data_IF_127739679516
#
_entry.id   IF_127739679516
#
_cell.length_a   1.000
_cell.length_b   1.000
_cell.length_c   1.000
_cell.angle_alpha   90.00
_cell.angle_beta   90.00
_cell.angle_gamma   90.00
#
_symmetry.space_group_name_H-M   'P 1'
#
loop_
_entity.id
_entity.type
_entity.pdbx_description
1 polymer ?
#
# COMPACT_ATOMS: atom_id res chain seq x y z
N UNK A 1 -65.66 -4.09 5.16
CA UNK A 1 -66.35 -3.65 6.50
C UNK A 1 -66.56 -4.56 6.96
N UNK A 2 -66.08 -4.22 8.15
CA UNK A 2 -67.33 -4.61 9.67
C UNK A 2 -66.59 -4.41 11.05
N UNK A 3 -67.07 -4.15 12.07
CA UNK A 3 -66.49 -3.71 13.42
C UNK A 3 -66.00 -5.10 14.41
N UNK A 4 -64.65 -5.12 15.06
CA UNK A 4 -64.31 -5.89 16.24
C UNK A 4 -65.85 -5.44 17.26
N UNK A 5 -65.68 -6.20 18.39
CA UNK A 5 -65.62 -5.72 19.59
C UNK A 5 -64.46 -6.42 20.66
N UNK A 6 -64.35 -6.06 21.89
CA UNK A 6 -63.31 -6.46 22.77
C UNK A 6 -64.33 -6.74 24.27
N UNK A 7 -64.16 -7.79 25.02
CA UNK A 7 -64.03 -8.30 26.10
C UNK A 7 -63.98 -9.44 26.87
N UNK A 8 -63.94 -10.11 28.05
CA UNK A 8 -63.29 -9.24 29.09
C UNK A 8 -61.95 -10.81 29.94
N UNK A 9 -61.08 -10.01 30.95
CA UNK A 9 -60.61 -11.08 31.89
C UNK A 9 -61.98 -10.96 32.81
N UNK A 10 -61.83 -12.20 33.84
CA UNK A 10 -61.26 -12.39 35.22
C UNK A 10 -60.93 -13.57 35.73
N UNK A 11 -60.14 -14.66 36.38
CA UNK A 11 -60.27 -13.87 37.69
C UNK A 11 -58.62 -14.56 38.69
N UNK A 12 -58.48 -14.64 39.34
CA UNK A 12 -57.38 -15.24 41.07
C UNK A 12 -58.09 -16.31 41.58
N UNK A 13 -56.81 -17.07 42.12
CA UNK A 13 -57.07 -17.79 43.46
C UNK A 13 -56.49 -18.95 43.14
N UNK A 14 -55.65 -19.51 43.70
CA UNK A 14 -55.53 -19.56 45.37
C UNK A 14 -54.75 -20.62 46.12
N UNK A 15 -53.77 -21.15 46.02
CA UNK A 15 -53.36 -21.68 47.65
C UNK A 15 -54.00 -22.38 48.48
N UNK A 16 -53.24 -23.91 49.38
CA UNK A 16 -51.58 -23.99 49.38
C UNK A 16 -51.93 -25.56 49.88
N UNK A 17 -50.18 -25.66 49.75
CA UNK A 17 -49.91 -26.45 51.29
C UNK A 17 -49.96 -28.30 50.53
N UNK A 18 -48.59 -28.65 50.90
CA UNK A 18 -48.58 -29.65 51.78
C UNK A 18 -46.77 -29.37 52.68
N UNK A 19 -46.91 -29.53 53.92
CA UNK A 19 -45.62 -29.09 54.95
C UNK A 19 -44.85 -30.03 55.29
N UNK A 20 -44.22 -29.73 56.07
CA UNK A 20 -42.93 -31.19 57.15
C UNK A 20 -41.85 -31.73 56.09
N UNK A 21 -40.72 -31.78 56.59
CA UNK A 21 -40.13 -31.07 57.67
C UNK A 21 -39.02 -30.56 57.92
N UNK A 22 -38.39 -29.39 59.08
CA UNK A 22 -37.16 -28.75 59.46
C UNK A 22 -36.00 -30.07 59.49
N UNK A 23 -35.28 -30.00 59.31
CA UNK A 23 -33.80 -29.99 59.61
C UNK A 23 -32.72 -29.51 59.84
N UNK A 24 -31.80 -28.81 60.40
CA UNK A 24 -30.96 -27.75 60.42
C UNK A 24 -29.65 -28.42 59.93
N UNK A 25 -28.84 -27.06 59.26
CA UNK A 25 -27.08 -26.90 59.43
C UNK A 25 -26.45 -28.04 59.20
N UNK A 26 -25.84 -28.24 58.24
CA UNK A 26 -24.07 -27.78 58.27
C UNK A 26 -23.51 -27.11 57.24
N UNK A 27 -22.57 -26.66 57.32
CA UNK A 27 -21.84 -26.02 56.27
C UNK A 27 -20.87 -26.91 55.44
N UNK A 28 -20.66 -27.06 54.35
CA UNK A 28 -19.46 -27.14 53.29
C UNK A 28 -19.51 -26.82 52.29
N UNK A 29 -17.77 -26.43 51.62
CA UNK A 29 -17.82 -25.67 50.68
C UNK A 29 -17.67 -26.67 49.59
N UNK A 30 -17.65 -26.50 48.57
CA UNK A 30 -17.50 -27.09 47.30
C UNK A 30 -16.80 -26.23 46.57
N UNK A 31 -15.57 -26.01 46.03
CA UNK A 31 -15.06 -25.01 44.73
C UNK A 31 -15.52 -25.31 43.50
N UNK A 32 -16.18 -24.49 42.99
CA UNK A 32 -16.89 -24.52 41.75
C UNK A 32 -15.45 -23.45 40.84
N UNK A 33 -14.46 -24.48 41.09
CA UNK A 33 -13.10 -23.73 39.80
C UNK A 33 -13.54 -23.31 38.26
N UNK A 34 -14.21 -22.18 38.24
CA UNK A 34 -14.85 -22.29 36.81
C UNK A 34 -13.39 -21.55 36.09
N UNK A 35 -12.96 -22.60 34.86
CA UNK A 35 -12.38 -22.34 34.18
C UNK A 35 -13.17 -21.85 32.69
N UNK A 36 -12.11 -20.58 32.51
CA UNK A 36 -12.38 -20.20 31.35
C UNK A 36 -13.18 -20.32 30.50
N UNK A 37 -14.25 -19.18 29.82
CA UNK A 37 -14.27 -18.57 28.81
C UNK A 37 -14.72 -17.35 29.21
N UNK A 38 -13.90 -15.84 29.54
CA UNK A 38 -14.05 -14.59 29.29
C UNK A 38 -13.73 -14.34 27.47
N UNK A 39 -14.58 -13.71 26.86
CA UNK A 39 -14.06 -13.47 25.04
C UNK A 39 -13.05 -12.11 25.78
N UNK A 40 -11.85 -12.27 26.28
CA UNK A 40 -10.58 -11.28 25.90
C UNK A 40 -10.53 -10.98 24.94
N UNK A 41 -11.59 -10.82 24.22
CA UNK A 41 -11.15 -9.34 22.59
C UNK A 41 -10.03 -8.42 22.89
N UNK A 42 -8.71 -8.54 23.29
CA UNK A 42 -7.76 -7.99 23.59
C UNK A 42 -7.42 -7.98 22.42
N UNK A 43 -8.44 -6.76 21.24
CA UNK A 43 -7.81 -5.99 20.26
C UNK A 43 -6.60 -4.82 20.90
N UNK A 44 -5.92 -5.49 21.95
CA UNK A 44 -4.59 -4.36 22.17
C UNK A 44 -4.01 -4.52 20.81
N UNK A 45 -4.21 -3.87 19.80
CA UNK A 45 -2.90 -3.81 18.36
C UNK A 45 -3.67 -2.08 18.39
N UNK A 46 -2.90 -1.16 19.06
CA UNK A 46 -2.97 0.49 18.77
C UNK A 46 -3.51 0.70 17.61
N UNK A 47 -4.51 1.73 17.88
CA UNK A 47 -5.10 2.99 16.87
C UNK A 47 -5.37 2.04 15.43
N UNK A 48 -5.04 1.06 15.54
CA UNK A 48 -5.35 -0.33 13.92
C UNK A 48 -6.73 0.44 13.52
N UNK A 49 -6.77 1.40 12.42
CA UNK A 49 -7.86 2.37 11.25
C UNK A 49 -8.51 1.26 10.92
N UNK A 50 -9.56 0.36 10.71
CA UNK A 50 -10.26 -0.69 9.98
C UNK A 50 -10.50 -0.39 8.98
N UNK A 51 -9.97 -1.53 8.20
CA UNK A 51 -9.92 -1.01 6.38
C UNK A 51 -9.10 0.07 5.89
N UNK A 52 -8.00 0.52 6.54
CA UNK A 52 -7.71 1.42 6.19
C UNK A 52 -6.02 0.77 5.74
N UNK A 53 -4.89 1.17 4.74
CA UNK A 53 -3.43 0.74 4.57
C UNK A 53 -3.08 1.91 5.02
N UNK A 54 -3.50 3.21 5.12
CA UNK A 54 -2.84 4.80 5.82
C UNK A 54 -4.41 5.53 5.70
N UNK A 55 -3.40 6.55 6.59
CA UNK A 55 -3.77 7.72 6.82
C UNK A 55 -3.08 8.87 7.01
N UNK A 56 -3.51 10.18 5.75
CA UNK A 56 -2.73 11.41 5.76
C UNK A 56 -3.79 12.26 6.35
N UNK A 57 -3.29 13.46 7.19
CA UNK A 57 -4.20 14.02 7.86
C UNK A 57 -5.45 13.76 8.16
N UNK A 58 -6.62 14.32 7.62
CA UNK A 58 -8.19 13.72 7.62
C UNK A 58 -8.64 13.18 6.73
N UNK A 59 -7.66 12.47 5.80
CA UNK A 59 -7.60 12.00 4.65
C UNK A 59 -7.29 10.32 4.48
N UNK A 60 -8.26 9.26 4.55
CA UNK A 60 -8.15 7.60 4.97
C UNK A 60 -7.64 7.07 3.17
N UNK A 61 -6.81 6.23 3.41
CA UNK A 61 -6.43 5.30 2.41
C UNK A 61 -7.01 4.13 2.50
N UNK A 62 -7.85 3.44 2.20
CA UNK A 62 -8.67 2.53 2.47
C UNK A 62 -8.06 1.06 1.60
N UNK A 63 -8.05 -0.18 2.74
CA UNK A 63 -7.58 -1.10 2.03
C UNK A 63 -8.10 -1.62 0.81
N UNK A 64 -9.07 -1.32 0.35
CA UNK A 64 -9.97 -1.69 -1.35
C UNK A 64 -8.97 -0.70 -1.87
N UNK A 65 -9.11 0.84 -1.59
CA UNK A 65 -8.42 1.52 -2.73
C UNK A 65 -6.77 0.91 -3.03
N UNK A 66 -5.94 0.75 -2.23
CA UNK A 66 -5.02 0.08 -2.76
C UNK A 66 -5.31 -1.06 -3.42
N UNK A 67 -5.93 -2.17 -3.25
CA UNK A 67 -6.19 -3.33 -4.14
C UNK A 67 -6.72 -3.01 -5.51
N UNK A 68 -7.17 -2.07 -5.45
CA UNK A 68 -7.80 -1.45 -6.66
C UNK A 68 -6.42 -0.72 -7.66
N UNK A 69 -5.64 0.09 -7.21
CA UNK A 69 -4.67 0.60 -7.31
C UNK A 69 -3.38 -0.34 -8.05
N UNK A 70 -3.36 -1.38 -7.12
CA UNK A 70 -2.35 -2.68 -7.84
C UNK A 70 -3.22 -3.34 -8.62
N UNK A 71 -4.25 -3.45 -8.51
CA UNK A 71 -5.24 -4.10 -9.79
C UNK A 71 -4.76 -2.99 -11.09
N UNK A 72 -5.11 -2.25 -11.48
CA UNK A 72 -4.91 -1.11 -12.36
C UNK A 72 -3.05 -1.18 -12.78
N UNK A 73 -2.42 -1.71 -11.50
CA UNK A 73 -0.80 -2.15 -12.16
C UNK A 73 -0.86 -3.28 -12.89
N UNK A 74 -1.49 -4.33 -12.09
CA UNK A 74 -1.51 -5.50 -12.83
C UNK A 74 -2.08 -5.59 -14.26
N UNK A 75 -2.92 -5.49 -14.44
CA UNK A 75 -3.87 -5.00 -15.76
C UNK A 75 -2.59 -4.66 -17.00
N UNK A 76 -2.44 -3.25 -16.24
CA UNK A 76 -1.56 -2.56 -17.10
C UNK A 76 -0.01 -3.43 -17.40
N UNK A 77 0.17 -4.10 -16.63
CA UNK A 77 1.38 -5.08 -16.70
C UNK A 77 1.25 -6.30 -18.22
N UNK A 78 -0.23 -7.13 -17.89
CA UNK A 78 -0.67 -8.00 -18.83
C UNK A 78 -0.96 -7.50 -19.32
N UNK A 79 -1.16 -5.87 -20.07
CA UNK A 79 -1.58 -5.57 -21.51
C UNK A 79 -0.30 -5.36 -22.02
N UNK A 80 0.50 -4.74 -21.63
CA UNK A 80 1.89 -3.83 -22.32
C UNK A 80 2.78 -4.69 -22.39
N UNK A 81 2.69 -6.28 -21.28
CA UNK A 81 4.04 -6.81 -21.25
C UNK A 81 4.22 -7.89 -22.37
N UNK A 82 4.91 -7.90 -24.04
CA UNK A 82 4.92 -8.93 -24.79
C UNK A 82 5.02 -10.64 -24.27
N UNK A 83 5.37 -10.74 -22.83
CA UNK A 83 5.59 -12.05 -22.27
C UNK A 83 5.00 -12.14 -20.84
N UNK A 84 3.97 -13.43 -21.11
CA UNK A 84 3.47 -14.01 -19.87
C UNK A 84 3.99 -14.48 -18.70
N UNK A 85 5.02 -14.98 -18.72
CA UNK A 85 5.84 -15.15 -17.77
C UNK A 85 6.46 -14.40 -17.27
N UNK A 86 7.31 -13.45 -17.78
CA UNK A 86 7.78 -11.88 -16.98
C UNK A 86 6.55 -11.14 -16.18
N UNK A 87 5.27 -11.23 -17.06
CA UNK A 87 4.03 -10.67 -16.60
C UNK A 87 3.52 -11.15 -15.09
N UNK A 88 4.11 -12.79 -15.26
CA UNK A 88 3.33 -13.51 -13.87
C UNK A 88 4.34 -13.51 -12.86
N UNK A 89 5.23 -13.16 -13.27
CA UNK A 89 6.63 -13.28 -12.49
C UNK A 89 6.64 -11.38 -11.37
N UNK A 90 5.92 -10.71 -12.07
CA UNK A 90 5.93 -9.14 -12.00
C UNK A 90 4.44 -9.35 -11.01
N UNK A 91 3.28 -9.79 -11.12
CA UNK A 91 1.96 -10.21 -10.48
C UNK A 91 2.27 -11.48 -9.32
N UNK A 92 2.66 -12.41 -9.43
CA UNK A 92 3.01 -13.22 -8.27
C UNK A 92 3.62 -13.03 -7.22
N UNK A 93 4.47 -11.89 -7.24
CA UNK A 93 5.17 -11.47 -6.18
C UNK A 93 3.93 -10.34 -5.53
N UNK A 94 2.74 -10.87 -5.47
CA UNK A 94 1.79 -9.75 -5.10
C UNK A 94 2.19 -8.95 -3.74
N UNK A 95 2.76 -9.02 -2.55
CA UNK A 95 3.49 -8.41 -1.59
C UNK A 95 4.60 -7.15 -2.24
N UNK A 96 5.17 -7.16 -3.39
CA UNK A 96 5.68 -6.20 -3.93
C UNK A 96 5.55 -5.22 -4.57
N UNK A 97 3.77 -5.34 -5.10
CA UNK A 97 3.37 -4.24 -5.29
C UNK A 97 2.40 -3.25 -4.39
N UNK A 98 1.93 -3.53 -3.38
CA UNK A 98 1.04 -3.07 -2.70
C UNK A 98 2.19 -2.46 -1.56
N UNK A 99 3.48 -2.21 -1.16
CA UNK A 99 3.83 -1.48 -0.17
C UNK A 99 4.26 -0.65 -1.16
N UNK A 100 4.84 -0.45 -2.27
CA UNK A 100 5.23 0.62 -2.88
C UNK A 100 4.22 1.62 -3.95
N UNK A 101 3.29 1.06 -3.95
CA UNK A 101 1.50 1.49 -4.41
C UNK A 101 1.26 2.08 -3.19
N UNK A 102 0.99 1.90 -2.06
CA UNK A 102 0.85 2.15 -0.76
C UNK A 102 1.53 3.83 -0.92
N UNK A 103 3.51 3.56 -0.75
CA UNK A 103 4.05 4.70 -0.21
C UNK A 103 3.65 5.93 -1.45
N UNK A 104 3.51 5.69 -3.16
CA UNK A 104 3.06 6.95 -4.00
C UNK A 104 2.11 7.06 -2.93
N UNK A 105 0.90 6.56 -2.99
CA UNK A 105 -0.50 6.76 -3.22
C UNK A 105 -0.33 8.20 -1.30
N UNK A 106 0.64 7.73 -0.65
CA UNK A 106 0.62 8.36 0.62
C UNK A 106 1.57 9.80 0.22
N UNK A 107 2.88 9.59 -0.31
CA UNK A 107 3.54 10.79 -0.97
C UNK A 107 2.94 11.61 -2.15
N UNK A 108 2.34 10.88 -2.83
CA UNK A 108 0.95 12.40 -3.91
C UNK A 108 0.89 12.53 -3.15
N UNK A 109 -0.21 12.35 -2.39
CA UNK A 109 -1.03 13.28 -0.89
C UNK A 109 -0.41 14.56 -0.21
N UNK A 110 0.82 14.09 0.10
CA UNK A 110 1.64 15.04 0.82
C UNK A 110 2.11 16.08 -0.19
N UNK A 111 2.76 15.87 -1.63
CA UNK A 111 3.09 16.83 -2.53
C UNK A 111 1.60 17.40 -2.76
N UNK A 112 0.65 16.71 -2.93
CA UNK A 112 -0.34 17.37 -3.39
C UNK A 112 -0.91 18.71 -2.09
N UNK A 113 -0.43 18.42 -0.73
CA UNK A 113 -0.62 19.36 0.36
C UNK A 113 -0.10 20.50 0.28
N UNK A 114 1.33 19.91 -0.01
CA UNK A 114 2.43 20.86 0.21
C UNK A 114 2.46 21.91 -1.31
N UNK A 115 2.79 21.31 -2.13
CA UNK A 115 1.47 22.10 -3.52
C UNK A 115 0.38 22.86 -3.11
N UNK A 116 -0.64 23.42 -2.33
CA UNK A 116 -1.56 23.58 -2.22
C UNK A 116 -1.19 24.33 -0.78
N UNK A 117 -0.64 24.07 0.43
CA UNK A 117 -0.13 24.84 1.32
C UNK A 117 1.11 26.23 0.50
N UNK A 118 1.30 25.98 -0.66
CA UNK A 118 2.21 26.88 -1.18
C UNK A 118 1.51 27.77 -2.49
N UNK A 119 0.64 27.49 -2.53
CA UNK A 119 -0.46 28.30 -3.56
C UNK A 119 -0.74 27.59 -5.27
N UNK A 120 0.40 26.56 -4.88
CA UNK A 120 0.51 25.67 -6.41
C UNK A 120 -0.82 25.35 -6.89
N UNK A 121 -1.52 25.40 -7.94
CA UNK A 121 -2.60 24.77 -8.61
C UNK A 121 -2.17 24.29 -10.06
N UNK A 122 -2.77 23.40 -10.65
CA UNK A 122 -2.85 22.58 -12.07
C UNK A 122 -3.99 22.80 -12.53
N UNK A 123 -4.16 23.34 -13.69
CA UNK A 123 -5.18 23.43 -14.84
C UNK A 123 -5.25 22.30 -14.82
N UNK A 124 -6.40 21.69 -16.08
CA UNK A 124 -6.37 20.66 -17.13
C UNK A 124 -6.01 21.13 -18.25
N UNK A 125 -5.74 21.92 -18.67
CA UNK A 125 -4.86 22.94 -20.21
C UNK A 125 -3.42 22.68 -19.85
N UNK A 126 -2.65 22.58 -18.74
CA UNK A 126 -1.46 22.06 -18.34
C UNK A 126 -1.24 20.29 -18.35
N UNK A 127 -1.89 20.42 -17.70
CA UNK A 127 -1.98 18.40 -17.87
C UNK A 127 -2.03 17.96 -19.48
N UNK A 128 -3.11 18.56 -20.35
CA UNK A 128 -3.44 17.99 -21.69
C UNK A 128 -1.50 18.33 -22.62
N UNK A 129 -1.58 19.70 -22.06
CA UNK A 129 -0.47 20.05 -23.10
C UNK A 129 0.83 19.32 -23.02
N UNK A 130 1.05 18.87 -21.28
CA UNK A 130 1.97 17.79 -21.47
C UNK A 130 1.96 16.98 -21.99
N UNK A 131 0.65 16.14 -21.41
CA UNK A 131 0.59 15.33 -22.08
C UNK A 131 0.36 14.44 -23.83
N UNK A 132 0.41 15.83 -24.69
CA UNK A 132 0.70 16.31 -26.37
C UNK A 132 1.95 16.22 -26.37
N UNK A 133 2.80 17.12 -25.77
CA UNK A 133 4.02 17.15 -25.71
C UNK A 133 4.90 15.62 -25.63
N UNK A 134 4.16 15.04 -24.67
CA UNK A 134 5.05 13.55 -24.10
C UNK A 134 4.79 12.53 -25.37
N UNK A 135 3.05 12.61 -25.77
CA UNK A 135 2.94 11.40 -26.90
C UNK A 135 3.87 11.78 -28.31
N UNK A 136 3.91 12.96 -28.25
CA UNK A 136 5.01 13.40 -29.80
C UNK A 136 6.10 12.92 -29.30
N UNK A 137 6.56 12.94 -28.25
CA UNK A 137 7.96 12.55 -27.68
C UNK A 137 8.23 11.49 -28.08
N UNK A 138 7.25 10.08 -27.12
CA UNK A 138 7.46 9.02 -27.05
C UNK A 138 6.86 7.90 -28.33
N UNK A 139 6.42 9.15 -29.84
CA UNK A 139 6.33 8.36 -30.89
C UNK A 139 5.10 7.85 -31.01
N UNK A 140 4.14 8.48 -29.84
CA UNK A 140 2.46 8.24 -30.19
C UNK A 140 2.24 7.95 -28.61
N UNK A 141 0.43 7.56 -28.86
CA UNK A 141 -0.11 7.05 -27.38
C UNK A 141 0.44 5.93 -26.58
N UNK A 142 0.96 4.81 -27.64
CA UNK A 142 1.33 3.63 -27.23
C UNK A 142 2.64 4.10 -26.13
N UNK A 143 3.23 4.35 -27.06
CA UNK A 143 4.86 4.43 -26.49
C UNK A 143 4.94 5.53 -25.68
N UNK A 144 4.11 6.17 -25.11
CA UNK A 144 3.97 7.13 -23.98
C UNK A 144 3.00 5.92 -22.44
N UNK A 145 2.52 5.28 -23.06
CA UNK A 145 1.93 4.26 -22.18
C UNK A 145 3.03 3.18 -21.57
N UNK A 146 3.54 2.58 -22.75
CA UNK A 146 4.63 1.77 -22.19
C UNK A 146 5.68 2.50 -21.17
N UNK A 147 6.20 3.51 -21.98
CA UNK A 147 7.43 4.13 -21.15
C UNK A 147 6.97 4.08 -19.84
N UNK A 148 5.80 4.96 -19.40
CA UNK A 148 5.68 5.98 -17.70
C UNK A 148 5.36 4.38 -17.08
N UNK A 149 4.25 3.17 -17.57
CA UNK A 149 4.40 2.25 -16.91
C UNK A 149 5.97 1.67 -16.88
N UNK A 150 6.40 1.26 -17.42
CA UNK A 150 8.25 0.79 -17.40
C UNK A 150 9.18 1.37 -16.97
N UNK A 151 9.07 2.82 -16.97
CA UNK A 151 10.05 4.09 -16.07
C UNK A 151 9.54 4.33 -14.50
N UNK A 152 8.36 4.37 -14.50
CA UNK A 152 7.71 5.01 -13.43
C UNK A 152 6.66 4.56 -12.30
N UNK A 153 6.12 3.10 -13.03
CA UNK A 153 4.99 2.50 -12.97
C UNK A 153 3.74 2.92 -12.74
N UNK A 154 3.62 3.59 -13.61
CA UNK A 154 1.77 4.37 -13.97
C UNK A 154 1.18 3.66 -14.63
N UNK A 155 0.18 3.21 -14.59
CA UNK A 155 -1.07 2.48 -15.55
C UNK A 155 -1.37 3.36 -16.31
N UNK A 156 -1.62 3.04 -17.50
CA UNK A 156 -2.54 4.08 -18.23
C UNK A 156 -3.80 4.64 -18.14
N UNK A 157 -4.35 3.86 -17.16
CA UNK A 157 -5.45 5.12 -16.27
C UNK A 157 -5.33 6.07 -15.35
N UNK A 158 -4.00 5.91 -15.18
CA UNK A 158 -3.63 7.02 -13.98
C UNK A 158 -2.74 7.88 -14.48
N UNK A 159 -2.02 8.39 -16.02
CA UNK A 159 -1.57 8.87 -16.69
C UNK A 159 -1.72 10.27 -16.19
N UNK A 160 -2.76 10.91 -16.73
CA UNK A 160 -3.35 12.21 -16.21
C UNK A 160 -3.33 12.17 -14.57
N UNK A 161 -3.14 11.76 -13.85
CA UNK A 161 -2.98 11.85 -12.08
C UNK A 161 -1.78 12.52 -12.08
N UNK A 162 -0.94 11.18 -12.47
CA UNK A 162 0.45 11.44 -12.73
C UNK A 162 1.44 12.75 -13.73
N UNK A 163 0.39 12.91 -14.59
CA UNK A 163 1.40 14.41 -14.76
C UNK A 163 0.90 15.26 -14.19
N UNK A 164 -0.47 15.23 -13.63
CA UNK A 164 -0.63 16.70 -12.60
C UNK A 164 0.21 16.57 -10.99
N UNK A 165 0.62 15.17 -10.82
CA UNK A 165 1.23 15.27 -9.67
C UNK A 165 2.53 15.45 -9.85
N UNK A 166 3.15 15.30 -11.15
CA UNK A 166 4.34 16.11 -11.70
C UNK A 166 4.56 17.49 -12.25
N UNK A 167 3.89 17.69 -12.41
CA UNK A 167 3.82 19.54 -12.75
C UNK A 167 3.39 19.99 -11.18
N UNK A 168 2.57 19.26 -10.64
CA UNK A 168 2.27 20.65 -9.44
C UNK A 168 4.03 20.28 -8.63
N UNK A 169 4.79 19.15 -8.61
CA UNK A 169 5.93 19.01 -8.28
C UNK A 169 6.82 20.22 -8.66
N UNK A 170 6.86 20.12 -10.37
CA UNK A 170 7.81 20.94 -10.90
C UNK A 170 7.74 22.81 -10.20
N UNK A 171 5.93 22.90 -10.51
CA UNK A 171 5.65 24.24 -9.77
C UNK A 171 5.93 24.60 -8.37
N UNK A 172 6.29 23.13 -7.75
CA UNK A 172 6.42 23.55 -6.03
C UNK A 172 8.09 23.56 -5.83
N UNK A 173 8.84 22.88 -6.87
CA UNK A 173 10.24 23.67 -7.26
C UNK A 173 10.34 25.22 -6.97
N UNK A 174 9.72 25.59 -7.84
CA UNK A 174 9.48 27.29 -8.54
C UNK A 174 9.05 27.72 -7.43
N UNK A 175 7.73 27.55 -6.78
CA UNK A 175 7.46 27.84 -5.68
C UNK A 175 8.45 28.22 -4.06
N UNK A 176 9.04 27.40 -4.61
CA UNK A 176 10.22 27.21 -3.08
C UNK A 176 11.69 28.10 -3.77
N UNK A 177 11.90 28.70 -4.98
CA UNK A 177 13.13 29.27 -5.70
C UNK A 177 14.30 28.01 -5.51
N UNK A 178 13.89 26.70 -5.54
CA UNK A 178 14.63 25.61 -5.59
C UNK A 178 14.61 25.32 -6.78
N UNK A 179 16.05 24.88 -7.33
CA UNK A 179 16.50 24.25 -9.05
C UNK A 179 16.27 22.91 -8.64
N UNK A 180 15.18 22.14 -9.34
CA UNK A 180 15.34 20.53 -9.33
C UNK A 180 16.61 19.82 -10.04
N UNK A 181 17.60 20.69 -10.42
CA UNK A 181 18.89 20.11 -10.75
C UNK A 181 19.60 20.05 -10.12
N UNK A 182 19.45 20.76 -9.25
CA UNK A 182 21.07 21.32 -7.86
C UNK A 182 20.75 20.05 -6.67
N UNK A 183 21.76 19.64 -6.15
CA UNK A 183 21.52 18.90 -4.97
C UNK A 183 20.24 19.76 -3.54
N UNK A 184 20.91 21.33 -3.04
CA UNK A 184 20.25 21.67 -2.66
C UNK A 184 19.09 22.59 -2.77
N UNK A 185 18.15 22.54 -4.19
CA UNK A 185 17.09 22.40 -4.46
C UNK A 185 16.32 21.26 -4.05
N UNK A 186 16.75 20.06 -4.33
CA UNK A 186 16.20 19.01 -3.87
C UNK A 186 15.88 18.33 -2.72
N UNK A 187 17.37 18.87 -1.75
CA UNK A 187 17.17 19.18 -0.63
C UNK A 187 15.88 20.39 -0.17
N UNK A 188 15.51 21.14 -0.59
CA UNK A 188 14.64 21.88 -0.06
C UNK A 188 13.36 21.70 -0.04
N UNK A 189 12.99 20.92 -1.27
CA UNK A 189 12.02 20.00 -1.44
C UNK A 189 11.43 19.15 -0.91
N UNK A 190 12.82 18.00 -0.40
CA UNK A 190 12.77 16.89 0.68
C UNK A 190 12.34 17.86 1.97
N UNK A 191 13.19 18.62 2.46
CA UNK A 191 12.66 19.07 3.82
C UNK A 191 11.23 19.65 3.98
N UNK A 192 10.69 20.11 2.65
CA UNK A 192 9.51 20.94 2.64
C UNK A 192 8.09 19.41 2.79
N UNK A 193 8.40 18.43 1.76
CA UNK A 193 7.26 17.17 2.34
C UNK A 193 7.51 16.39 3.33
N UNK A 194 9.36 16.60 3.94
CA UNK A 194 9.30 15.94 5.17
C UNK A 194 7.72 16.67 6.22
N UNK A 195 8.70 18.00 6.21
CA UNK A 195 7.29 18.62 6.87
C UNK A 195 6.20 18.81 6.95
N UNK A 196 5.54 18.36 5.64
CA UNK A 196 4.81 18.05 5.12
C UNK A 196 3.89 17.37 6.00
N UNK A 197 4.67 15.81 5.76
CA UNK A 197 4.24 14.57 6.22
C UNK A 197 3.75 14.96 7.37
N UNK A 198 5.16 15.34 8.09
CA UNK A 198 4.47 15.59 9.81
C UNK A 198 3.58 16.07 10.43
N UNK A 199 3.62 17.28 9.84
CA UNK A 199 2.03 18.17 9.76
C UNK A 199 1.00 17.40 9.14
N UNK A 200 1.07 16.42 8.57
CA UNK A 200 -0.54 15.40 8.24
C UNK A 200 -0.66 14.24 9.08
N UNK A 201 0.68 14.01 9.88
CA UNK A 201 0.55 12.76 10.85
C UNK A 201 0.38 11.60 10.06
N UNK A 202 0.98 11.53 9.31
CA UNK A 202 0.75 10.25 8.25
C UNK A 202 0.76 8.95 9.37
N UNK A 203 0.21 8.14 9.25
CA UNK A 203 -0.46 6.94 10.01
C UNK A 203 0.04 5.65 8.83
N UNK A 204 0.36 4.65 8.62
CA UNK A 204 0.69 3.80 8.20
C UNK A 204 0.59 2.24 8.60
N UNK A 205 -0.61 1.30 8.18
CA UNK A 205 -1.08 0.53 8.83
C UNK A 205 0.18 -0.69 8.78
N UNK A 206 0.76 -1.03 10.17
CA UNK A 206 1.54 -1.49 9.91
C UNK A 206 1.71 -3.38 9.29
N UNK A 207 1.04 -3.52 8.85
CA UNK A 207 1.00 -4.58 7.82
C UNK A 207 1.70 -4.45 6.31
N UNK A 208 2.03 -3.32 6.39
CA UNK A 208 2.61 -2.57 5.32
C UNK A 208 4.23 -1.70 6.05
N UNK A 209 4.34 -2.29 6.66
CA UNK A 209 5.82 -2.02 6.98
C UNK A 209 6.06 -0.43 7.78
N UNK A 210 7.17 0.11 7.77
CA UNK A 210 7.53 1.23 8.31
C UNK A 210 7.76 1.86 7.49
N UNK A 211 6.90 3.43 8.28
CA UNK A 211 6.60 4.43 7.13
C UNK A 211 7.68 5.36 7.83
N UNK A 212 8.85 6.19 6.09
CA UNK A 212 10.21 7.13 6.81
C UNK A 212 9.56 8.38 6.18
N UNK A 213 9.19 9.17 6.80
CA UNK A 213 9.13 10.30 6.15
C UNK A 213 9.82 11.28 5.36
N UNK A 214 11.13 10.97 5.65
CA UNK A 214 12.61 11.67 4.62
C UNK A 214 12.37 10.81 3.45
N UNK A 215 12.75 8.76 3.81
CA UNK A 215 13.09 8.29 2.80
C UNK A 215 11.51 8.26 1.23
N UNK A 216 10.29 8.31 1.66
CA UNK A 216 9.21 8.15 1.16
C UNK A 216 8.92 9.18 0.52
N UNK A 217 9.73 10.40 0.22
CA UNK A 217 9.13 11.24 -0.60
C UNK A 217 9.81 11.67 -1.37
N UNK A 218 11.21 10.82 -1.45
CA UNK A 218 11.87 11.02 -2.66
C UNK A 218 11.73 10.40 -4.16
N UNK A 219 11.00 11.18 -5.02
CA UNK A 219 11.32 11.13 -6.44
C UNK A 219 11.65 10.46 -7.18
N UNK A 220 12.88 10.82 -7.14
CA UNK A 220 13.80 9.51 -8.03
C UNK A 220 14.28 8.19 -7.63
N UNK A 221 13.42 7.48 -6.99
CA UNK A 221 13.06 6.86 -6.58
C UNK A 221 12.48 5.61 -7.78
N UNK A 222 12.89 5.23 -8.79
CA UNK A 222 12.27 4.17 -9.71
C UNK A 222 11.91 3.25 -8.60
N UNK A 223 10.46 2.60 -8.87
CA UNK A 223 9.63 1.02 -8.05
C UNK A 223 10.13 0.22 -7.76
N UNK A 224 10.83 -0.41 -6.48
CA UNK A 224 11.61 -1.07 -6.14
C UNK A 224 11.39 -2.60 -7.00
N UNK A 225 10.19 -3.14 -7.31
CA UNK A 225 9.61 -4.05 -8.45
C UNK A 225 10.11 -3.90 -9.83
N UNK A 226 10.29 -2.43 -10.05
CA UNK A 226 10.36 -2.37 -11.67
C UNK A 226 12.06 -2.67 -11.86
N UNK A 227 13.08 -2.15 -10.64
CA UNK A 227 14.34 -2.82 -10.56
C UNK A 227 14.81 -3.88 -10.55
N UNK A 228 13.62 -5.08 -9.92
CA UNK A 228 14.12 -6.54 -9.61
C UNK A 228 13.64 -7.27 -11.03
N UNK A 229 12.61 -6.49 -12.04
CA UNK A 229 12.50 -7.06 -13.03
C UNK A 229 13.71 -7.04 -13.92
N UNK A 230 14.05 -5.48 -13.91
CA UNK A 230 15.52 -5.33 -14.90
C UNK A 230 16.73 -6.11 -14.21
N UNK A 231 16.58 -7.20 -12.99
CA UNK A 231 17.77 -7.69 -12.26
C UNK A 231 17.63 -9.49 -12.78
N UNK A 232 16.72 -10.06 -13.16
CA UNK A 232 16.55 -11.18 -13.80
C UNK A 232 17.52 -11.53 -14.45
N UNK A 233 18.36 -12.30 -14.26
CA UNK A 233 19.52 -12.54 -14.90
C UNK A 233 18.90 -13.52 -16.81
N UNK A 234 19.31 -13.09 -17.45
CA UNK A 234 19.05 -13.61 -19.23
C UNK A 234 20.27 -14.88 -19.32
N UNK A 235 19.30 -15.86 -19.14
CA UNK A 235 20.39 -17.05 -19.72
C UNK A 235 21.20 -17.70 -18.52
N UNK A 236 20.98 -18.25 -17.37
CA UNK A 236 21.84 -18.72 -16.76
C UNK A 236 22.66 -19.68 -17.47
N UNK A 237 23.92 -19.90 -18.19
CA UNK A 237 24.26 -20.50 -19.39
C UNK A 237 24.66 -21.76 -18.66
N UNK A 238 23.63 -22.61 -17.90
CA UNK A 238 24.04 -24.32 -17.59
C UNK A 238 25.34 -24.72 -19.23
N UNK A 239 26.07 -25.10 -18.78
CA UNK A 239 27.06 -25.92 -19.92
C UNK A 239 28.46 -25.77 -20.58
N UNK A 240 29.45 -26.07 -19.10
CA UNK A 240 30.76 -26.33 -19.55
C UNK A 240 31.13 -27.02 -18.31
N UNK A 241 30.51 -28.03 -18.19
CA UNK A 241 31.68 -29.15 -17.45
C UNK A 241 32.52 -29.53 -18.60
N UNK A 242 33.77 -29.09 -18.52
CA UNK A 242 35.04 -29.98 -19.68
C UNK A 242 36.59 -29.80 -18.14
N UNK A 243 36.07 -31.28 -17.61
CA UNK A 243 36.69 -31.73 -16.51
C UNK A 243 38.28 -31.85 -16.79
N UNK A 244 39.16 -31.31 -16.02
CA UNK A 244 40.71 -31.31 -15.81
C UNK A 244 40.79 -32.59 -14.80
N UNK A 245 41.50 -33.51 -15.47
CA UNK A 245 42.00 -34.99 -14.17
C UNK A 245 43.13 -34.23 -13.16
N UNK A 246 43.25 -34.40 -12.20
CA UNK A 246 44.28 -34.36 -11.14
C UNK A 246 45.17 -35.23 -11.81
N UNK A 247 46.83 -34.85 -11.79
CA UNK A 247 47.38 -36.03 -12.59
C UNK A 247 49.06 -35.50 -12.19
N UNK A 248 49.45 -36.34 -10.23
CA UNK A 248 50.78 -35.68 -10.07
C UNK A 248 52.00 -36.16 -10.87
N UNK A 249 53.21 -35.81 -10.68
CA UNK A 249 54.25 -36.28 -10.83
C UNK A 249 55.58 -35.42 -11.74
N UNK A 250 56.08 -34.50 -11.31
CA UNK A 250 57.45 -35.06 -11.13
C UNK A 250 58.66 -35.10 -11.90
N UNK A 251 59.86 -34.42 -12.00
CA UNK A 251 60.88 -35.28 -11.69
C UNK A 251 61.82 -34.70 -13.87
N UNK A 252 62.58 -33.93 -13.46
CA UNK A 252 63.86 -34.05 -14.52
C UNK A 252 64.45 -33.86 -16.28
N UNK A 253 65.19 -33.29 -16.78
CA UNK A 253 65.84 -33.89 -17.87
C UNK A 253 65.83 -33.30 -18.32
N UNK A 254 67.13 -32.35 -18.84
CA UNK A 254 68.68 -31.72 -19.54
C UNK A 254 68.00 -32.24 -21.17
N UNK A 255 67.84 -31.42 -21.99
CA UNK A 255 68.87 -31.87 -23.47
C UNK A 255 69.29 -30.19 -24.06
#
# INVERSE_FOLDING_TARGET
MHRRPNRPQPSAGGTPTRRHARRRLSASALSALALAAAPLLSACGGTAHPGAAAVVGNTRITEAQLQHRVGELHDAVRELSSDAQTSERIISGSGSLARPTLQGMVRDRVVARAAADKGVTVSRAEVQSARAQLTQQAGGEQGLKVEWLTRYGVPPSRLDDALRENIAEQKLYAALGADPSSPDGKATVDKTLAATAKKLKVDVNPRYGTWDAAKATRADARPAWLRDVSRAPSGEAAGADAGAPEGTGAETGQG
#
